data_IF_132151942600
#
_entry.id   IF_132151942600
#
_cell.length_a   1.000
_cell.length_b   1.000
_cell.length_c   1.000
_cell.angle_alpha   90.00
_cell.angle_beta   90.00
_cell.angle_gamma   90.00
#
_symmetry.space_group_name_H-M   'P 1'
#
loop_
_entity.id
_entity.type
_entity.pdbx_description
1 polymer ?
#
# COMPACT_ATOMS: atom_id res chain seq x y z
N UNK A 1 -7.64 -0.26 19.01
CA UNK A 1 -8.24 0.61 17.58
C UNK A 1 -7.70 -0.84 16.35
N UNK A 2 -8.99 -0.97 15.33
CA UNK A 2 -9.06 -2.13 14.64
C UNK A 2 -7.56 -2.67 14.20
N UNK A 3 -7.63 -4.31 14.82
CA UNK A 3 -6.34 -4.99 14.11
C UNK A 3 -6.85 -5.35 12.42
N UNK A 4 -8.45 -5.09 12.44
CA UNK A 4 -8.75 -5.60 10.90
C UNK A 4 -8.50 -4.92 9.83
N UNK A 5 -8.07 -3.13 9.88
CA UNK A 5 -7.49 -2.27 9.08
C UNK A 5 -5.89 -2.85 8.31
N UNK A 6 -5.24 -3.41 9.27
CA UNK A 6 -3.58 -4.05 8.98
C UNK A 6 -3.53 -5.13 8.24
N UNK A 7 -4.91 -6.15 8.53
CA UNK A 7 -4.77 -7.10 7.53
C UNK A 7 -4.49 -6.76 6.20
N UNK A 8 -6.04 -5.62 5.67
CA UNK A 8 -6.79 -5.41 4.66
C UNK A 8 -5.16 -4.66 3.91
N UNK A 9 -4.48 -3.74 5.08
CA UNK A 9 -3.45 -2.72 3.89
C UNK A 9 -2.42 -4.01 3.53
N UNK A 10 -1.53 -4.59 4.60
CA UNK A 10 -0.84 -6.06 3.59
C UNK A 10 -1.59 -6.97 2.64
N UNK A 11 -3.24 -7.15 2.85
CA UNK A 11 -3.12 -7.77 1.17
C UNK A 11 -2.88 -6.77 0.37
N UNK A 12 -3.47 -5.81 0.13
CA UNK A 12 -3.40 -4.72 -0.69
C UNK A 12 -2.26 -4.74 -0.79
N UNK A 13 -1.03 -4.25 -0.15
CA UNK A 13 0.27 -4.39 -0.35
C UNK A 13 0.62 -5.66 -1.48
N UNK A 14 0.12 -7.10 -1.19
CA UNK A 14 0.86 -8.39 -1.91
C UNK A 14 0.43 -8.59 -3.19
N UNK A 15 -1.36 -7.67 -3.01
CA UNK A 15 -1.95 -7.88 -4.10
C UNK A 15 -1.26 -6.80 -5.38
N UNK A 16 -0.67 -5.37 -5.01
CA UNK A 16 -0.37 -4.75 -5.73
C UNK A 16 1.25 -4.64 -6.12
N UNK A 17 1.96 -5.67 -5.37
CA UNK A 17 3.25 -6.27 -5.38
C UNK A 17 3.27 -7.01 -6.66
N UNK A 18 2.48 -8.21 -6.66
CA UNK A 18 2.22 -8.98 -7.53
C UNK A 18 1.39 -8.52 -9.11
N UNK A 19 0.39 -7.56 -9.08
CA UNK A 19 0.48 -6.31 -10.56
C UNK A 19 1.82 -6.12 -10.80
N UNK A 20 2.44 -5.29 -10.03
CA UNK A 20 3.52 -4.69 -10.15
C UNK A 20 4.45 -5.67 -11.13
N UNK A 21 4.86 -7.08 -10.71
CA UNK A 21 5.51 -8.20 -10.89
C UNK A 21 5.21 -8.21 -12.32
N UNK A 22 3.65 -8.57 -12.84
CA UNK A 22 2.77 -8.68 -14.60
C UNK A 22 3.41 -7.64 -15.15
N UNK A 23 3.33 -5.88 -14.37
CA UNK A 23 4.16 -4.84 -15.13
C UNK A 23 5.40 -4.66 -15.89
N UNK A 24 6.78 -5.25 -14.51
CA UNK A 24 7.80 -5.94 -14.80
C UNK A 24 8.25 -6.72 -16.24
N UNK A 25 6.70 -7.80 -16.16
CA UNK A 25 6.65 -8.65 -17.14
C UNK A 25 6.13 -7.85 -18.42
N UNK A 26 5.88 -7.28 -18.66
CA UNK A 26 5.22 -5.94 -20.15
C UNK A 26 3.65 -6.90 -20.08
N UNK A 27 2.96 -7.50 -19.25
CA UNK A 27 1.63 -7.74 -19.36
C UNK A 27 1.12 -6.28 -19.38
N UNK A 28 1.28 -5.72 -18.27
CA UNK A 28 0.26 -4.18 -17.99
C UNK A 28 1.21 -3.38 -17.73
N UNK A 29 1.13 -1.98 -18.73
CA UNK A 29 1.94 -0.99 -18.57
C UNK A 29 2.48 -0.47 -16.92
N UNK A 30 3.70 -0.85 -17.02
CA UNK A 30 4.45 -0.09 -15.59
C UNK A 30 4.12 1.51 -15.24
N UNK A 31 3.88 2.18 -16.06
CA UNK A 31 3.18 3.71 -15.55
C UNK A 31 1.96 3.50 -14.53
N UNK A 32 0.88 2.22 -14.91
CA UNK A 32 -0.11 1.69 -14.14
C UNK A 32 0.47 1.22 -12.73
N UNK A 33 1.09 0.25 -13.07
CA UNK A 33 1.57 -0.43 -11.44
C UNK A 33 1.91 -0.04 -10.99
N UNK A 34 2.84 0.57 -11.13
CA UNK A 34 3.67 1.14 -10.11
C UNK A 34 3.44 1.92 -9.25
N UNK A 35 2.36 3.69 -9.67
CA UNK A 35 1.82 4.15 -9.52
C UNK A 35 0.85 3.46 -7.79
N UNK A 36 0.18 2.22 -8.64
CA UNK A 36 -0.79 1.73 -7.62
C UNK A 36 0.14 0.74 -6.34
N UNK A 37 1.25 0.26 -6.90
CA UNK A 37 2.04 -0.05 -5.29
C UNK A 37 2.38 0.90 -4.49
N UNK A 38 2.69 2.23 -4.92
CA UNK A 38 3.13 3.23 -4.70
C UNK A 38 1.93 4.30 -3.46
N UNK A 39 1.44 3.97 -4.36
CA UNK A 39 -0.26 4.84 -3.22
C UNK A 39 -0.42 3.23 -2.37
N UNK A 40 -0.69 2.18 -2.42
CA UNK A 40 -0.79 1.27 -1.36
C UNK A 40 0.80 1.28 -0.35
N UNK A 41 2.00 1.65 -0.39
CA UNK A 41 2.78 1.64 0.46
C UNK A 41 2.78 3.10 1.31
N UNK A 42 1.77 4.16 0.71
CA UNK A 42 1.98 5.34 1.46
C UNK A 42 0.59 5.43 2.00
N UNK A 43 -0.22 4.44 1.88
CA UNK A 43 -1.60 3.91 3.13
C UNK A 43 -0.46 3.53 4.18
N UNK A 44 0.07 2.28 3.87
CA UNK A 44 0.90 1.72 5.22
C UNK A 44 1.44 3.18 5.66
N UNK A 45 2.46 4.27 5.05
CA UNK A 45 2.68 4.58 5.63
C UNK A 45 2.10 5.72 6.54
N UNK A 46 1.12 6.27 6.12
CA UNK A 46 -0.66 7.03 6.64
C UNK A 46 -0.67 6.70 8.00
N UNK A 47 -1.03 5.26 7.74
CA UNK A 47 -1.69 4.37 8.90
C UNK A 47 -0.68 4.06 10.42
N UNK A 48 1.03 4.23 9.79
CA UNK A 48 1.73 3.95 10.34
C UNK A 48 2.31 5.31 11.27
N UNK A 49 2.13 6.63 10.62
CA UNK A 49 2.49 7.90 11.34
C UNK A 49 1.28 7.91 12.14
N UNK A 50 -0.09 7.65 11.60
CA UNK A 50 -1.15 8.57 12.71
C UNK A 50 -1.27 7.52 13.75
N UNK A 51 -0.01 6.66 14.33
CA UNK A 51 0.17 6.15 15.60
C UNK A 51 0.93 6.76 16.41
N UNK A 52 1.53 7.57 15.45
CA UNK A 52 2.71 8.52 16.55
C UNK A 52 2.26 9.69 16.12
N UNK A 53 1.55 10.28 15.81
CA UNK A 53 0.61 11.58 16.09
C UNK A 53 0.35 11.85 17.50
N UNK A 54 0.87 13.00 17.98
CA UNK A 54 1.01 13.63 19.40
C UNK A 54 -0.43 13.85 19.43
N UNK A 55 -1.16 13.37 20.01
CA UNK A 55 -2.41 14.25 20.67
C UNK A 55 -2.38 15.30 20.85
N UNK A 56 -2.02 16.46 20.78
CA UNK A 56 -2.33 17.28 21.10
C UNK A 56 -3.15 17.85 22.27
N UNK A 57 -3.18 18.36 23.89
CA UNK A 57 -4.46 18.45 24.24
C UNK A 57 -5.57 19.13 23.72
#
# INVERSE_FOLDING_TARGET
MKKLPVLLIVMLILLSFILNIFGLMKLIPIFITSPILFISLLILFLYLNDRRRFKGF
#
